data_IF_526204889423
#
_entry.id   IF_526204889423
#
_cell.length_a   1.000
_cell.length_b   1.000
_cell.length_c   1.000
_cell.angle_alpha   90.00
_cell.angle_beta   90.00
_cell.angle_gamma   90.00
#
_symmetry.space_group_name_H-M   'P 1'
#
loop_
_entity.id
_entity.type
_entity.pdbx_description
1 polymer ?
#
# COMPACT_ATOMS: atom_id res chain seq x y z
N UNK A 1 -1.59 8.24 -19.51
CA UNK A 1 -0.90 7.76 -18.16
C UNK A 1 -1.11 6.78 -17.24
N UNK A 2 -0.57 6.07 -16.65
CA UNK A 2 -1.39 5.05 -15.72
C UNK A 2 -0.72 5.89 -14.52
N UNK A 3 -1.91 6.28 -13.35
CA UNK A 3 -1.25 7.03 -12.08
C UNK A 3 -0.66 6.08 -11.16
N UNK A 4 0.32 6.56 -10.36
CA UNK A 4 0.90 5.75 -9.34
C UNK A 4 0.65 5.71 -8.11
N UNK A 5 0.36 4.56 -7.53
CA UNK A 5 -0.19 4.26 -5.91
C UNK A 5 1.30 4.17 -5.34
N UNK A 6 1.14 4.31 -3.94
CA UNK A 6 2.23 3.83 -3.18
C UNK A 6 1.23 3.09 -1.71
N UNK A 7 1.01 2.24 -1.68
CA UNK A 7 0.57 1.36 -0.57
C UNK A 7 1.25 0.99 0.59
N UNK A 8 1.39 1.89 2.19
CA UNK A 8 1.96 1.91 3.38
C UNK A 8 1.40 0.51 3.90
N UNK A 9 2.12 -0.72 4.01
CA UNK A 9 1.67 -2.08 4.31
C UNK A 9 1.90 -2.95 3.32
N UNK A 10 2.97 -3.79 3.08
CA UNK A 10 2.75 -4.81 2.22
C UNK A 10 2.30 -6.00 2.72
N UNK A 11 1.52 -5.98 3.94
CA UNK A 11 0.97 -7.35 4.58
C UNK A 11 -0.44 -7.88 3.63
N UNK A 12 -1.20 -8.96 4.33
CA UNK A 12 -1.88 -9.32 4.09
C UNK A 12 -3.09 -8.46 2.75
N UNK A 13 -3.42 -7.23 3.88
CA UNK A 13 -4.33 -6.38 3.08
C UNK A 13 -3.96 -5.70 2.08
N UNK A 14 -2.48 -5.17 2.31
CA UNK A 14 -1.83 -4.55 0.53
C UNK A 14 -1.93 -5.40 -0.08
N UNK A 15 -1.22 -6.49 -0.17
CA UNK A 15 -1.23 -7.52 -1.33
C UNK A 15 -2.06 -8.48 -1.81
N UNK A 16 -3.41 -8.76 -0.69
CA UNK A 16 -4.48 -9.18 -0.90
C UNK A 16 -5.77 -8.54 -1.37
N UNK A 17 -5.77 -7.63 -1.39
CA UNK A 17 -6.94 -6.98 -1.31
C UNK A 17 -6.83 -5.81 -2.28
N UNK A 18 -5.90 -4.88 -1.52
CA UNK A 18 -6.03 -3.61 -2.38
C UNK A 18 -4.99 -3.26 -4.27
N UNK A 19 -4.22 -4.34 -3.68
CA UNK A 19 -3.16 -4.08 -5.18
C UNK A 19 -3.60 -5.09 -6.10
N UNK A 20 -4.30 -6.32 -5.92
CA UNK A 20 -4.97 -7.08 -6.83
C UNK A 20 -5.81 -6.01 -7.51
N UNK A 21 -6.74 -5.42 -6.88
CA UNK A 21 -8.10 -4.37 -7.76
C UNK A 21 -7.72 -3.32 -8.33
N UNK A 22 -6.07 -2.90 -7.76
CA UNK A 22 -5.83 -1.09 -8.92
C UNK A 22 -5.16 -2.10 -9.88
N UNK A 23 -4.03 -3.07 -9.34
CA UNK A 23 -3.67 -4.07 -10.86
C UNK A 23 -4.55 -4.06 -11.87
N UNK A 24 -5.63 -4.63 -11.70
CA UNK A 24 -6.94 -5.00 -12.46
C UNK A 24 -7.18 -3.77 -13.23
N UNK A 25 -7.25 -2.53 -12.62
CA UNK A 25 -7.45 -1.03 -13.27
C UNK A 25 -6.12 -0.28 -14.07
N UNK A 26 -5.25 -1.14 -13.94
CA UNK A 26 -4.32 -0.50 -14.68
C UNK A 26 -3.11 0.32 -13.84
N UNK A 27 -2.93 0.56 -13.20
CA UNK A 27 -2.26 1.32 -11.99
C UNK A 27 -1.17 0.76 -11.83
N UNK A 28 -0.12 1.51 -11.62
CA UNK A 28 1.30 1.15 -11.18
C UNK A 28 1.33 1.26 -9.58
N UNK A 29 1.89 0.28 -9.03
CA UNK A 29 1.93 -0.25 -7.54
C UNK A 29 2.98 -0.64 -7.25
N UNK A 30 3.17 0.76 -5.94
CA UNK A 30 4.48 0.10 -5.21
C UNK A 30 4.39 0.34 -3.60
N UNK A 31 5.19 -0.41 -3.21
CA UNK A 31 5.24 -0.71 -1.49
C UNK A 31 5.81 -0.73 -1.04
N UNK A 32 5.36 0.07 0.49
CA UNK A 32 6.09 0.76 1.67
C UNK A 32 6.53 -0.08 2.70
N UNK A 33 7.07 -0.75 3.55
CA UNK A 33 6.64 -1.59 3.97
C UNK A 33 8.31 -2.08 5.21
N UNK A 34 8.31 -2.35 6.41
CA UNK A 34 9.29 -2.30 7.77
C UNK A 34 10.18 -4.15 7.40
N UNK A 35 9.51 -4.51 7.15
CA UNK A 35 10.00 -5.97 6.78
C UNK A 35 11.07 -5.99 5.64
N UNK A 36 12.32 -5.90 5.99
CA UNK A 36 13.36 -6.41 4.83
C UNK A 36 13.31 -7.30 4.54
N UNK A 37 13.04 -8.16 4.46
CA UNK A 37 12.81 -9.99 3.81
C UNK A 37 11.71 -9.62 2.37
N UNK A 38 10.42 -9.11 3.66
CA UNK A 38 9.59 -9.02 2.25
C UNK A 38 9.90 -8.04 1.00
N UNK A 39 10.69 -6.76 1.57
CA UNK A 39 10.28 -6.04 0.70
C UNK A 39 11.44 -6.54 -0.24
N UNK A 40 12.69 -7.07 -0.26
CA UNK A 40 13.62 -7.46 -1.12
C UNK A 40 13.24 -8.66 -2.32
N UNK A 41 12.16 -9.14 -1.34
CA UNK A 41 11.17 -10.89 -1.76
C UNK A 41 10.27 -9.85 -2.91
N UNK A 42 9.61 -8.72 -3.19
CA UNK A 42 8.90 -8.18 -3.57
C UNK A 42 9.71 -7.68 -4.85
N UNK A 43 10.84 -6.69 -4.52
CA UNK A 43 11.71 -6.02 -5.25
C UNK A 43 12.05 -7.42 -6.60
N UNK A 44 12.88 -8.55 -5.93
CA UNK A 44 13.19 -9.05 -6.64
C UNK A 44 12.27 -9.87 -7.70
N UNK A 45 10.98 -10.05 -7.27
CA UNK A 45 10.35 -11.13 -7.73
C UNK A 45 9.57 -10.18 -9.27
N UNK A 46 9.18 -8.80 -8.74
CA UNK A 46 8.50 -8.06 -9.53
C UNK A 46 6.99 -8.54 -9.54
N UNK A 47 6.74 -9.14 -9.69
CA UNK A 47 5.16 -10.29 -9.22
C UNK A 47 5.14 -10.73 -8.15
N UNK A 48 3.90 -11.04 -7.82
CA UNK A 48 3.26 -12.05 -7.28
C UNK A 48 1.76 -12.65 -7.46
N UNK A 49 1.66 -14.07 -7.09
CA UNK A 49 0.05 -14.44 -7.12
C UNK A 49 -0.86 -14.33 -5.99
N UNK A 50 -2.12 -14.20 -5.75
CA UNK A 50 -2.98 -13.88 -5.20
C UNK A 50 -4.43 -14.54 -5.65
N UNK A 51 -4.90 -15.41 -4.35
CA UNK A 51 -5.71 -15.88 -4.73
C UNK A 51 -7.50 -15.09 -3.74
N UNK A 52 -8.64 -15.02 -4.63
CA UNK A 52 -9.78 -14.75 -3.78
C UNK A 52 -10.84 -16.04 -3.91
N UNK A 53 -11.31 -16.31 -2.99
CA UNK A 53 -12.52 -17.39 -2.96
C UNK A 53 -13.66 -16.91 -3.87
N UNK A 54 -13.80 -17.76 -4.39
CA UNK A 54 -15.80 -17.25 -5.35
C UNK A 54 -16.02 -18.86 -5.23
N UNK A 55 -17.29 -18.81 -4.54
CA UNK A 55 -18.21 -20.07 -5.34
C UNK A 55 -17.72 -21.47 -5.25
N UNK A 56 -16.30 -21.78 -4.16
CA UNK A 56 -16.04 -23.03 -3.70
C UNK A 56 -14.85 -23.11 -4.85
N UNK A 57 -14.32 -21.98 -5.16
CA UNK A 57 -13.12 -22.03 -6.07
C UNK A 57 -12.06 -20.66 -5.71
N UNK A 58 -11.30 -20.81 -5.73
CA UNK A 58 -10.18 -20.03 -5.66
C UNK A 58 -9.59 -18.94 -7.35
N UNK A 59 -10.08 -17.85 -7.57
CA UNK A 59 -9.88 -16.99 -8.28
C UNK A 59 -8.43 -16.24 -8.25
N UNK A 60 -7.30 -17.47 -8.53
CA UNK A 60 -5.87 -16.86 -8.59
C UNK A 60 -5.36 -15.29 -9.60
N UNK A 61 -4.77 -14.49 -9.35
CA UNK A 61 -4.56 -13.54 -10.26
C UNK A 61 -2.88 -13.40 -9.62
N UNK A 62 -2.75 -12.34 -10.57
CA UNK A 62 -1.10 -12.22 -10.65
C UNK A 62 -1.13 -10.74 -10.86
N UNK A 63 -0.31 -9.86 -10.05
CA UNK A 63 0.02 -8.81 -9.75
C UNK A 63 1.59 -8.10 -9.88
N UNK A 64 1.47 -7.20 -10.26
CA UNK A 64 2.85 -6.29 -10.80
C UNK A 64 3.56 -5.31 -9.86
N UNK A 65 4.47 -5.49 -9.36
CA UNK A 65 5.35 -4.31 -8.66
C UNK A 65 5.85 -3.41 -9.50
N UNK A 66 5.57 -2.16 -9.72
CA UNK A 66 6.59 -1.35 -9.59
C UNK A 66 7.71 -1.10 -9.31
N UNK A 67 7.73 -1.06 -7.97
CA UNK A 67 8.49 -0.88 -7.13
C UNK A 67 8.39 -1.32 -5.43
N UNK A 68 9.32 -1.60 -4.56
CA UNK A 68 9.11 -1.42 -3.01
C UNK A 68 9.90 -0.91 -2.28
N UNK A 69 9.90 -0.69 -1.39
CA UNK A 69 10.97 0.24 -0.79
C UNK A 69 10.71 -0.01 0.76
N UNK A 70 12.08 -0.45 1.50
CA UNK A 70 11.82 -0.17 2.69
C UNK A 70 11.29 1.02 3.28
N UNK A 71 10.83 1.23 4.88
CA UNK A 71 10.08 2.38 5.10
C UNK A 71 11.55 3.42 5.48
N UNK A 72 11.19 4.50 4.69
CA UNK A 72 12.43 5.43 4.97
C UNK A 72 13.03 5.97 3.23
N UNK A 73 12.97 4.50 2.60
CA UNK A 73 13.61 5.10 1.50
C UNK A 73 12.46 5.70 0.18
N UNK A 74 11.39 5.58 0.46
CA UNK A 74 10.83 5.82 -0.68
C UNK A 74 10.26 7.21 -0.86
N UNK A 75 11.32 8.50 -0.03
CA UNK A 75 10.72 9.87 -0.18
C UNK A 75 11.30 10.49 -1.51
N UNK A 76 11.91 9.65 -2.38
CA UNK A 76 11.90 10.45 -3.88
C UNK A 76 10.37 9.82 -4.92
N UNK A 77 10.30 8.36 -4.18
CA UNK A 77 8.95 8.40 -5.32
C UNK A 77 7.70 8.74 -4.44
N UNK A 78 7.50 9.13 -3.55
CA UNK A 78 6.40 9.60 -2.90
C UNK A 78 6.11 10.99 -3.46
N UNK A 79 7.20 11.72 -3.99
CA UNK A 79 6.62 12.79 -4.91
C UNK A 79 6.33 12.74 -6.30
N UNK A 80 6.44 11.66 -6.65
CA UNK A 80 5.42 11.14 -8.13
C UNK A 80 4.24 10.34 -7.78
N UNK A 81 3.70 9.96 -6.54
CA UNK A 81 2.65 9.38 -5.85
C UNK A 81 1.35 10.01 -6.10
N UNK A 82 0.57 9.72 -7.09
CA UNK A 82 -0.90 10.39 -7.04
C UNK A 82 -1.62 9.87 -5.64
N UNK A 83 -1.99 8.79 -5.34
CA UNK A 83 -2.39 8.49 -4.37
C UNK A 83 -1.56 7.47 -3.49
N UNK A 84 -2.23 7.81 -2.06
CA UNK A 84 -1.39 6.98 -0.72
C UNK A 84 -2.61 5.96 -0.36
N UNK A 85 -2.20 4.61 -0.31
CA UNK A 85 -3.24 3.85 0.81
C UNK A 85 -2.29 3.54 2.05
N UNK A 86 -2.64 3.26 3.41
CA UNK A 86 -2.59 3.22 4.22
C UNK A 86 -2.99 1.79 5.11
N UNK A 87 -2.34 0.40 5.61
CA UNK A 87 -3.16 -0.23 5.88
C UNK A 87 -2.14 -0.81 6.44
N UNK A 88 -1.30 -0.27 7.59
CA UNK A 88 -0.33 -0.60 8.61
C UNK A 88 -0.84 -0.61 10.47
N UNK A 89 -1.74 -0.83 10.02
CA UNK A 89 -2.73 -1.23 11.80
C UNK A 89 -3.00 0.44 12.12
N UNK A 90 -3.51 0.27 13.15
CA UNK A 90 -4.31 1.90 13.39
C UNK A 90 -2.57 2.49 14.11
N UNK A 91 -2.00 1.45 15.23
CA UNK A 91 -0.63 2.03 16.02
C UNK A 91 0.53 2.54 15.22
N UNK A 92 0.29 2.47 14.22
CA UNK A 92 1.35 2.45 12.93
C UNK A 92 1.45 3.97 12.24
N UNK A 93 -0.43 4.06 12.38
CA UNK A 93 -0.77 5.28 11.21
C UNK A 93 -0.14 6.77 11.48
N UNK A 94 -0.09 6.55 13.07
CA UNK A 94 0.39 8.08 13.54
C UNK A 94 1.72 8.70 12.90
N UNK A 95 2.47 7.44 12.77
CA UNK A 95 4.02 7.97 12.48
C UNK A 95 4.03 8.19 11.14
N UNK A 96 2.88 7.48 10.19
CA UNK A 96 2.90 8.05 8.47
C UNK A 96 2.69 9.72 8.51
N UNK A 97 1.93 10.15 9.19
CA UNK A 97 1.05 11.21 9.09
C UNK A 97 1.97 12.53 8.17
N UNK A 98 2.72 12.80 8.77
CA UNK A 98 3.93 14.14 8.55
C UNK A 98 4.82 13.24 7.28
N UNK A 99 4.83 12.18 7.26
CA UNK A 99 5.62 11.84 6.01
C UNK A 99 5.09 11.56 4.82
N UNK A 100 3.67 11.65 4.46
CA UNK A 100 2.74 11.50 3.48
C UNK A 100 1.85 12.45 3.41
N UNK A 101 1.98 13.45 4.37
CA UNK A 101 1.16 14.77 4.41
C UNK A 101 1.32 15.70 2.76
N UNK A 102 2.17 15.24 2.15
CA UNK A 102 2.03 16.37 0.33
C UNK A 102 1.75 15.53 -0.36
N UNK A 103 1.25 14.37 0.21
CA UNK A 103 0.67 13.35 -1.33
C UNK A 103 -0.93 14.07 -1.52
N UNK A 104 -1.07 14.42 -2.86
CA UNK A 104 -2.64 14.69 -3.14
C UNK A 104 -3.50 14.38 -2.83
N UNK A 105 -3.90 12.90 -2.12
CA UNK A 105 -4.94 12.08 -1.94
C UNK A 105 -4.16 11.09 -0.99
N UNK A 106 -4.68 10.76 -0.08
CA UNK A 106 -4.61 9.46 0.94
C UNK A 106 -5.91 9.19 1.38
N UNK A 107 -5.80 7.83 1.48
CA UNK A 107 -7.04 6.84 2.17
C UNK A 107 -6.86 5.98 2.93
N UNK A 108 -7.60 5.90 3.84
CA UNK A 108 -7.20 4.79 5.06
C UNK A 108 -7.51 4.03 5.11
N UNK A 109 -7.11 2.47 5.33
CA UNK A 109 -7.80 1.10 5.28
C UNK A 109 -7.06 0.63 6.40
N UNK A 110 -7.18 1.33 7.75
CA UNK A 110 -7.47 0.28 9.11
C UNK A 110 -8.54 0.24 9.41
N UNK A 111 -8.94 -0.48 10.05
CA UNK A 111 -9.88 -1.09 11.06
C UNK A 111 -10.06 -0.01 12.60
N UNK A 112 -10.08 0.59 12.02
CA UNK A 112 -10.44 2.04 13.33
C UNK A 112 -10.88 3.18 12.33
N UNK A 113 -11.84 3.61 13.52
CA UNK A 113 -13.01 4.70 13.24
C UNK A 113 -11.86 6.15 13.13
N UNK A 114 -11.77 5.98 13.77
CA UNK A 114 -10.68 7.73 13.52
C UNK A 114 -9.27 7.71 13.44
N UNK A 115 -8.71 6.62 11.84
CA UNK A 115 -7.98 6.23 11.16
C UNK A 115 -7.38 7.66 10.21
N UNK A 116 -8.50 8.64 10.01
CA UNK A 116 -8.56 9.28 8.98
C UNK A 116 -8.03 10.45 10.16
N UNK A 117 -8.71 10.76 11.48
CA UNK A 117 -8.73 11.90 12.14
C UNK A 117 -6.79 11.78 12.74
N UNK A 118 -6.59 10.68 13.10
CA UNK A 118 -5.02 10.24 13.21
C UNK A 118 -3.69 10.57 12.73
N UNK A 119 -4.30 10.28 11.08
CA UNK A 119 -3.60 10.80 9.86
C UNK A 119 -3.31 12.24 10.12
N UNK A 120 -4.46 12.95 9.85
CA UNK A 120 -4.37 14.37 9.80
C UNK A 120 -4.20 15.34 11.08
N UNK A 121 -3.70 14.64 12.05
CA UNK A 121 -2.87 14.86 13.56
C UNK A 121 -3.95 15.52 14.23
N UNK A 122 -5.14 15.20 14.18
CA UNK A 122 -6.25 15.66 15.11
C UNK A 122 -6.23 14.81 16.36
N UNK A 123 -6.24 15.51 17.57
CA UNK A 123 -6.40 14.47 18.94
C UNK A 123 -7.26 13.79 18.94
N UNK A 124 -7.49 12.71 19.84
CA UNK A 124 -8.69 12.25 20.25
C UNK A 124 -8.99 12.38 21.01
#
# INVERSE_FOLDING_TARGET
>A
MSSNIMIYGAGAIGRGFLAPIFNKLGYKISFVDKDVHLIKELEKRRCYTTAKTKEDKYDFQEVCVESSYLLGEESSALKKTDFVFTCVGPRNSSSLANRIKNVPCIISFENERDSVNILKGVPR
#
